data_IF_282698711743
#
_entry.id   IF_282698711743
#
_cell.length_a   1.000
_cell.length_b   1.000
_cell.length_c   1.000
_cell.angle_alpha   90.00
_cell.angle_beta   90.00
_cell.angle_gamma   90.00
#
_symmetry.space_group_name_H-M   'P 1'
#
loop_
_entity.id
_entity.type
_entity.pdbx_description
1 polymer ?
#
# COMPACT_ATOMS: atom_id res chain seq x y z
N UNK A 1 41.25 16.45 -71.42
CA UNK A 1 41.00 15.17 -70.95
C UNK A 1 40.53 15.45 -69.33
N UNK A 2 39.21 15.15 -68.96
CA UNK A 2 38.40 15.16 -68.00
C UNK A 2 38.81 14.20 -66.81
N UNK A 3 38.42 14.89 -65.47
CA UNK A 3 38.36 13.82 -64.62
C UNK A 3 37.58 14.87 -63.31
N UNK A 4 36.25 14.78 -62.61
CA UNK A 4 36.16 15.82 -61.40
C UNK A 4 36.40 14.45 -60.08
N UNK A 5 35.85 15.06 -58.79
CA UNK A 5 36.21 15.60 -57.97
C UNK A 5 36.38 14.95 -56.32
N UNK A 6 36.58 15.52 -55.57
CA UNK A 6 36.36 14.94 -53.74
C UNK A 6 37.70 14.00 -53.11
N UNK A 7 37.75 13.96 -52.26
CA UNK A 7 37.13 13.86 -50.82
C UNK A 7 37.84 14.07 -49.39
N UNK A 8 37.45 14.42 -48.88
CA UNK A 8 37.64 14.34 -47.22
C UNK A 8 38.73 14.41 -46.83
N UNK A 9 38.81 14.99 -45.52
CA UNK A 9 40.40 14.34 -44.48
C UNK A 9 39.39 13.24 -43.77
N UNK A 10 40.57 12.34 -43.27
CA UNK A 10 40.27 11.11 -42.94
C UNK A 10 40.01 11.82 -41.62
N UNK A 11 38.78 10.89 -40.93
CA UNK A 11 38.27 10.59 -39.49
C UNK A 11 39.60 9.74 -38.27
N UNK A 12 40.30 10.67 -38.09
CA UNK A 12 41.27 9.82 -36.73
C UNK A 12 40.19 9.70 -35.70
N UNK A 13 40.73 8.72 -34.95
CA UNK A 13 40.38 8.32 -33.47
C UNK A 13 39.01 8.73 -32.62
N UNK A 14 37.88 7.82 -32.92
CA UNK A 14 37.21 8.05 -31.92
C UNK A 14 38.25 7.58 -30.35
N UNK A 15 38.78 8.34 -30.09
CA UNK A 15 38.90 8.66 -28.35
C UNK A 15 38.21 7.83 -27.40
N UNK A 16 38.27 6.62 -27.30
CA UNK A 16 37.31 5.71 -26.47
C UNK A 16 37.27 6.66 -25.17
N UNK A 17 36.28 6.88 -24.76
CA UNK A 17 35.41 7.71 -23.39
C UNK A 17 35.60 6.67 -22.51
N UNK A 18 36.32 7.40 -21.01
CA UNK A 18 36.62 6.38 -20.50
C UNK A 18 35.17 5.88 -19.68
N UNK A 19 35.28 4.36 -19.01
CA UNK A 19 33.71 4.19 -18.77
C UNK A 19 33.60 4.82 -17.44
N UNK A 20 32.19 4.85 -17.62
CA UNK A 20 31.95 5.79 -16.26
C UNK A 20 32.10 5.30 -14.86
N UNK A 21 32.71 5.81 -13.75
CA UNK A 21 32.56 4.88 -12.85
C UNK A 21 31.68 4.36 -11.95
N UNK A 22 31.92 2.79 -11.71
CA UNK A 22 30.71 2.03 -11.02
C UNK A 22 30.17 2.83 -9.84
N UNK A 23 28.68 3.16 -10.03
CA UNK A 23 28.08 3.55 -9.19
C UNK A 23 27.71 2.69 -7.85
N UNK A 24 28.89 3.35 -6.86
CA UNK A 24 29.15 2.47 -5.39
C UNK A 24 28.09 2.50 -4.26
N UNK A 25 27.11 1.75 -4.84
CA UNK A 25 25.48 1.63 -4.29
C UNK A 25 25.98 0.88 -2.44
N UNK A 26 26.18 1.33 -1.56
CA UNK A 26 26.66 1.45 -0.25
C UNK A 26 25.30 1.00 -0.13
N UNK A 27 24.85 -0.66 -0.05
CA UNK A 27 23.67 -1.20 0.73
C UNK A 27 23.44 -0.59 2.05
N UNK A 28 22.49 0.28 2.54
CA UNK A 28 22.61 0.71 3.69
C UNK A 28 22.36 -0.72 4.30
N UNK A 29 23.25 -0.94 5.24
CA UNK A 29 22.49 -1.99 6.28
C UNK A 29 21.45 -1.55 7.23
N UNK A 30 20.42 -2.45 7.33
CA UNK A 30 19.36 -2.06 7.91
C UNK A 30 19.50 -2.18 9.32
N UNK A 31 19.50 -1.84 10.29
CA UNK A 31 19.68 -2.08 11.67
C UNK A 31 18.73 -1.77 12.24
N UNK A 32 18.33 -3.46 13.10
CA UNK A 32 17.30 -3.82 13.47
C UNK A 32 16.93 -3.13 14.70
N UNK A 33 15.74 -3.07 15.30
CA UNK A 33 16.01 -2.38 16.63
C UNK A 33 15.55 -3.65 17.96
N UNK A 34 16.27 -3.79 18.93
CA UNK A 34 15.75 -4.70 19.40
C UNK A 34 14.58 -5.12 19.94
N UNK A 35 14.27 -6.51 20.23
CA UNK A 35 12.92 -6.68 21.15
C UNK A 35 12.49 -6.19 21.91
N UNK A 36 11.00 -4.98 21.64
CA UNK A 36 10.10 -4.30 23.06
C UNK A 36 9.72 -5.82 23.21
N UNK A 37 9.69 -5.98 24.38
CA UNK A 37 8.23 -6.02 25.53
C UNK A 37 7.05 -5.69 24.91
N UNK A 38 6.36 -6.23 23.98
CA UNK A 38 4.88 -5.82 23.68
C UNK A 38 4.25 -6.22 24.96
N UNK A 39 3.58 -6.04 26.01
CA UNK A 39 2.99 -6.17 27.07
C UNK A 39 1.60 -6.25 26.12
N UNK A 40 0.78 -7.34 25.98
CA UNK A 40 -0.75 -7.15 25.72
C UNK A 40 -1.53 -6.27 26.76
N UNK A 41 -2.59 -5.57 26.62
CA UNK A 41 -3.31 -4.80 27.54
C UNK A 41 -3.09 -3.45 27.79
N UNK A 42 -1.93 -2.61 27.29
CA UNK A 42 -1.73 -1.43 27.35
C UNK A 42 -2.40 -0.23 26.42
N UNK A 43 -2.93 0.86 27.04
CA UNK A 43 -3.27 2.00 25.85
C UNK A 43 -2.66 2.40 24.85
N UNK A 44 -0.86 2.27 25.20
CA UNK A 44 0.45 2.47 24.23
C UNK A 44 -0.07 2.13 22.82
N UNK A 45 -0.44 1.21 22.03
CA UNK A 45 -0.52 0.97 20.69
C UNK A 45 -1.44 1.82 20.47
N UNK A 46 -2.94 2.05 20.88
CA UNK A 46 -4.25 2.43 21.00
C UNK A 46 -3.58 3.81 20.47
N UNK A 47 -2.74 4.68 21.54
CA UNK A 47 -2.84 6.31 21.82
C UNK A 47 -1.43 6.23 20.22
N UNK A 48 -1.04 5.56 20.01
CA UNK A 48 0.05 6.01 18.85
C UNK A 48 -0.62 5.48 17.36
N UNK A 49 -1.14 5.16 17.13
CA UNK A 49 -2.92 4.73 15.79
C UNK A 49 -4.33 5.84 16.01
N UNK A 50 -4.46 6.26 15.03
CA UNK A 50 -3.84 6.05 13.90
C UNK A 50 -3.05 6.87 13.77
N UNK A 51 -2.14 6.13 12.38
CA UNK A 51 -1.06 7.10 11.97
C UNK A 51 -0.68 6.77 10.36
N UNK A 52 -0.11 8.16 9.83
CA UNK A 52 0.02 7.90 8.09
C UNK A 52 1.20 6.74 7.95
N UNK A 53 1.94 6.75 8.91
CA UNK A 53 3.44 6.61 8.83
C UNK A 53 3.57 5.00 10.25
N UNK A 54 3.95 3.66 9.48
CA UNK A 54 3.69 2.85 10.47
C UNK A 54 4.73 3.29 11.68
N UNK A 55 4.51 2.88 13.26
CA UNK A 55 5.26 3.46 14.26
C UNK A 55 6.36 2.42 13.36
N UNK A 56 7.86 2.52 13.98
CA UNK A 56 8.62 1.41 13.95
C UNK A 56 8.75 0.12 14.60
N UNK A 57 8.14 0.54 15.94
CA UNK A 57 7.94 -0.57 16.66
C UNK A 57 7.05 -1.33 15.93
N UNK A 58 5.67 -1.37 15.56
CA UNK A 58 4.94 -1.79 14.84
C UNK A 58 5.31 -2.88 13.55
N UNK A 59 6.10 -2.44 13.14
CA UNK A 59 6.92 -3.04 11.74
C UNK A 59 7.82 -4.22 12.11
N UNK A 60 7.40 -5.35 11.70
CA UNK A 60 8.38 -6.20 11.54
C UNK A 60 9.58 -6.41 11.09
N UNK A 61 9.30 -5.09 9.93
CA UNK A 61 11.19 -5.18 9.15
C UNK A 61 12.14 -4.69 10.00
N UNK A 62 11.62 -3.70 10.80
CA UNK A 62 12.59 -2.96 12.06
C UNK A 62 12.49 -3.46 13.45
N UNK A 63 11.72 -4.58 13.75
CA UNK A 63 12.11 -4.58 15.01
C UNK A 63 12.24 -6.62 15.11
N UNK A 64 13.23 -6.70 15.66
CA UNK A 64 13.92 -8.30 16.22
C UNK A 64 12.53 -8.94 16.44
N UNK A 65 11.82 -9.45 16.14
CA UNK A 65 10.48 -10.92 16.66
C UNK A 65 11.15 -11.90 16.52
N UNK A 66 10.99 -13.00 17.32
CA UNK A 66 10.97 -14.05 16.96
C UNK A 66 9.85 -14.38 15.93
N UNK A 67 8.59 -14.17 16.96
CA UNK A 67 7.67 -14.40 16.40
C UNK A 67 6.82 -13.01 15.51
N UNK A 68 6.36 -12.85 14.16
CA UNK A 68 5.53 -11.79 13.88
C UNK A 68 4.30 -11.21 14.53
N UNK A 69 3.36 -12.22 15.89
CA UNK A 69 2.50 -12.58 16.55
C UNK A 69 3.02 -11.54 17.87
N UNK A 70 4.17 -11.66 17.85
CA UNK A 70 4.66 -10.80 19.04
C UNK A 70 4.27 -9.46 19.00
N UNK A 71 4.30 -8.78 17.57
CA UNK A 71 3.71 -7.18 17.72
C UNK A 71 1.80 -7.01 17.51
N UNK A 72 1.91 -6.16 17.80
CA UNK A 72 0.50 -5.69 17.65
C UNK A 72 -0.19 -5.61 16.40
N UNK A 73 -1.45 -6.72 15.81
CA UNK A 73 -1.70 -6.13 14.91
C UNK A 73 -2.04 -4.96 13.93
N UNK A 74 -1.80 -4.71 12.92
CA UNK A 74 -2.47 -3.11 12.87
C UNK A 74 -2.82 -3.70 11.13
N UNK A 75 -3.25 -2.38 11.00
CA UNK A 75 -4.16 -2.75 9.38
C UNK A 75 -4.11 -1.47 8.42
N UNK A 76 -3.10 -1.36 7.72
CA UNK A 76 -3.21 -0.08 6.72
C UNK A 76 -4.62 0.02 5.84
N UNK A 77 -4.85 1.02 5.94
CA UNK A 77 -6.67 1.32 4.86
C UNK A 77 -6.87 2.72 5.06
N UNK A 78 -8.43 2.58 4.89
CA UNK A 78 -9.33 3.90 4.65
C UNK A 78 -10.33 3.39 5.66
N UNK A 79 -11.17 4.61 6.28
CA UNK A 79 -12.34 4.58 6.97
C UNK A 79 -13.64 4.00 5.89
N UNK A 80 -14.19 2.92 6.24
CA UNK A 80 -15.31 2.55 5.40
C UNK A 80 -16.01 3.94 4.65
N UNK A 81 -16.20 3.43 3.38
CA UNK A 81 -17.34 4.71 2.85
C UNK A 81 -17.31 4.07 1.51
N UNK A 82 -19.06 3.98 1.47
CA UNK A 82 -19.72 3.26 0.51
C UNK A 82 -20.12 3.99 -0.59
N UNK A 83 -19.81 5.44 -0.63
CA UNK A 83 -20.16 6.17 -1.90
C UNK A 83 -19.14 6.19 -2.28
N UNK A 84 -17.67 5.96 -1.92
CA UNK A 84 -16.06 6.16 -2.85
C UNK A 84 -15.78 5.06 -3.25
N UNK A 85 -16.33 3.46 -2.66
CA UNK A 85 -16.24 2.30 -3.15
C UNK A 85 -17.37 2.06 -4.35
N UNK A 86 -18.50 2.64 -4.13
CA UNK A 86 -19.12 2.64 -5.32
C UNK A 86 -18.68 3.36 -6.53
N UNK A 87 -18.13 4.52 -6.22
CA UNK A 87 -17.23 5.40 -7.23
C UNK A 87 -16.65 4.41 -8.04
N UNK A 88 -15.64 4.46 -7.28
CA UNK A 88 -14.76 3.19 -7.91
C UNK A 88 -14.74 2.16 -8.55
N UNK A 89 -15.98 1.47 -8.09
CA UNK A 89 -16.05 0.24 -8.61
C UNK A 89 -17.23 0.74 -10.09
N UNK A 90 -17.98 1.70 -9.74
CA UNK A 90 -18.34 2.36 -11.29
C UNK A 90 -17.22 2.46 -12.09
N UNK A 91 -16.19 3.12 -12.07
CA UNK A 91 -15.05 3.54 -12.63
C UNK A 91 -14.41 2.31 -13.63
N UNK A 92 -14.30 1.27 -12.68
CA UNK A 92 -13.35 -0.01 -13.01
C UNK A 92 -14.98 -0.81 -13.53
N UNK A 93 -15.86 -0.44 -14.18
CA UNK A 93 -17.14 -1.73 -14.76
C UNK A 93 -17.16 -2.69 -14.03
N UNK A 94 -17.08 -2.69 -12.74
CA UNK A 94 -17.20 -3.96 -11.43
C UNK A 94 -18.84 -3.78 -10.59
N UNK A 95 -19.61 -2.35 -10.68
CA UNK A 95 -20.59 -1.90 -9.84
C UNK A 95 -21.64 -2.94 -10.69
N UNK A 96 -22.80 -3.01 -9.63
CA UNK A 96 -24.33 -3.54 -9.73
C UNK A 96 -25.17 -2.77 -9.47
N UNK A 97 -25.80 -2.62 -10.14
CA UNK A 97 -26.97 -1.74 -10.46
C UNK A 97 -28.13 -2.28 -9.40
N UNK A 98 -28.88 -1.34 -8.68
CA UNK A 98 -29.65 -2.02 -7.53
C UNK A 98 -30.96 -2.25 -8.39
N UNK A 99 -31.38 -3.58 -7.81
CA UNK A 99 -32.46 -4.01 -9.03
C UNK A 99 -34.01 -3.15 -8.08
N UNK A 100 -33.75 -2.23 -7.35
CA UNK A 100 -34.78 -1.78 -6.46
C UNK A 100 -35.12 -0.41 -6.94
N UNK A 101 -33.68 -0.05 -7.55
CA UNK A 101 -33.57 1.23 -7.39
C UNK A 101 -34.24 1.56 -9.09
N UNK A 102 -35.30 2.30 -9.67
CA UNK A 102 -35.57 3.18 -10.80
C UNK A 102 -34.76 3.51 -11.58
N UNK A 103 -34.09 5.08 -10.37
CA UNK A 103 -33.18 5.60 -10.98
C UNK A 103 -32.00 5.32 -11.41
N UNK A 104 -31.81 3.70 -11.17
CA UNK A 104 -30.33 3.28 -11.59
C UNK A 104 -29.77 3.22 -10.87
N UNK A 105 -29.30 3.67 -9.79
CA UNK A 105 -28.60 3.36 -8.64
C UNK A 105 -28.02 2.58 -8.50
N UNK A 106 -26.52 2.40 -7.62
CA UNK A 106 -26.27 1.04 -7.43
C UNK A 106 -26.00 0.29 -6.21
N UNK A 107 -26.01 -0.52 -5.72
CA UNK A 107 -26.12 -1.08 -4.49
C UNK A 107 -24.83 -1.99 -3.85
N UNK A 108 -24.38 -1.31 -2.65
CA UNK A 108 -22.87 -1.89 -2.57
C UNK A 108 -22.56 -2.66 -1.89
N UNK A 109 -24.06 -3.41 -1.42
CA UNK A 109 -23.67 -5.08 -1.11
C UNK A 109 -23.56 -6.14 -2.26
N UNK A 110 -24.06 -5.97 -3.18
CA UNK A 110 -23.90 -7.09 -4.49
C UNK A 110 -21.88 -6.51 -5.19
N UNK A 111 -22.13 -4.82 -5.12
CA UNK A 111 -21.03 -4.36 -5.34
C UNK A 111 -19.95 -5.04 -5.32
N UNK A 112 -19.81 -4.59 -3.26
CA UNK A 112 -18.66 -5.24 -2.70
C UNK A 112 -18.41 -6.39 -3.03
N UNK A 113 -18.74 -7.52 -3.18
CA UNK A 113 -18.65 -8.99 -3.39
C UNK A 113 -17.95 -8.92 -5.21
N UNK A 114 -18.21 -8.19 -5.34
CA UNK A 114 -17.62 -7.90 -7.02
C UNK A 114 -16.51 -7.14 -6.95
N UNK A 115 -16.43 -6.00 -6.36
CA UNK A 115 -15.49 -5.58 -5.86
C UNK A 115 -13.70 -6.37 -5.67
N UNK A 116 -14.06 -6.85 -4.09
CA UNK A 116 -12.83 -7.92 -3.81
C UNK A 116 -12.34 -9.17 -4.86
N UNK A 117 -13.51 -9.81 -5.63
CA UNK A 117 -13.23 -10.79 -6.46
C UNK A 117 -12.54 -10.17 -7.59
N UNK A 118 -12.98 -9.08 -8.16
CA UNK A 118 -12.23 -8.32 -9.62
C UNK A 118 -11.16 -7.52 -9.52
N UNK A 119 -10.79 -7.24 -8.29
CA UNK A 119 -9.63 -6.46 -7.54
C UNK A 119 -8.47 -7.65 -7.01
N UNK A 120 -8.89 -8.48 -6.10
CA UNK A 120 -7.90 -9.90 -6.41
C UNK A 120 -7.50 -10.42 -8.05
N UNK A 121 -8.57 -11.00 -8.31
CA UNK A 121 -8.06 -11.24 -9.51
C UNK A 121 -7.21 -10.10 -10.42
N UNK A 122 -7.29 -8.85 -10.53
CA UNK A 122 -6.77 -8.08 -11.02
C UNK A 122 -5.41 -7.84 -10.66
N UNK A 123 -4.68 -7.75 -9.29
CA UNK A 123 -3.99 -7.25 -8.70
C UNK A 123 -3.29 -8.14 -7.88
N UNK A 124 -3.79 -9.42 -7.83
CA UNK A 124 -3.51 -10.45 -6.84
C UNK A 124 -3.22 -10.18 -5.07
N UNK A 125 -4.42 -8.88 -4.74
CA UNK A 125 -4.43 -8.14 -3.46
C UNK A 125 -5.47 -8.01 -3.09
N UNK A 126 -5.54 -9.11 -1.58
CA UNK A 126 -7.10 -9.11 -1.09
C UNK A 126 -7.81 -7.77 -0.20
N UNK A 127 -8.99 -7.13 -0.58
CA UNK A 127 -9.53 -5.66 -0.07
C UNK A 127 -10.36 -6.34 1.17
N UNK A 128 -9.89 -6.18 2.28
CA UNK A 128 -10.80 -6.81 3.77
C UNK A 128 -11.80 -5.29 4.06
N UNK A 129 -12.68 -5.88 4.83
CA UNK A 129 -13.23 -4.80 5.68
C UNK A 129 -13.01 -5.34 6.98
N UNK A 130 -12.21 -4.43 8.13
CA UNK A 130 -11.91 -4.40 9.35
C UNK A 130 -12.32 -3.68 10.57
N UNK A 131 -12.89 -4.60 11.14
CA UNK A 131 -13.12 -3.59 12.71
C UNK A 131 -11.74 -3.12 13.54
N UNK A 132 -11.50 -2.13 13.54
CA UNK A 132 -10.43 -1.72 14.59
C UNK A 132 -10.52 -0.46 15.36
N UNK A 133 -9.51 0.06 16.38
CA UNK A 133 -9.59 1.00 17.28
C UNK A 133 -9.56 2.50 16.18
N UNK A 134 -10.72 3.51 16.52
CA UNK A 134 -10.50 4.57 15.98
C UNK A 134 -10.06 5.79 17.34
N UNK A 135 -9.19 6.61 16.79
CA UNK A 135 -8.18 7.88 17.27
C UNK A 135 -9.59 8.33 18.68
N UNK A 136 -10.87 8.56 18.59
CA UNK A 136 -11.43 9.42 18.85
C UNK A 136 -12.10 9.48 20.39
N UNK A 137 -12.55 7.92 20.18
CA UNK A 137 -13.78 7.44 21.45
C UNK A 137 -13.62 5.87 21.70
N UNK A 138 -12.53 5.31 21.88
CA UNK A 138 -12.52 3.60 22.07
C UNK A 138 -13.99 3.36 21.63
N UNK A 139 -13.80 3.75 20.48
CA UNK A 139 -14.80 3.08 19.73
C UNK A 139 -14.53 2.15 18.00
N UNK A 140 -14.74 1.02 18.45
CA UNK A 140 -14.72 0.55 16.99
C UNK A 140 -15.73 0.87 15.77
N UNK A 141 -14.56 1.02 14.62
CA UNK A 141 -14.89 1.80 13.42
C UNK A 141 -14.68 0.58 12.24
N UNK A 142 -15.37 0.66 11.33
CA UNK A 142 -15.02 -0.44 10.21
C UNK A 142 -13.94 0.27 9.08
N UNK A 143 -12.96 -0.45 8.87
CA UNK A 143 -12.15 0.40 7.75
C UNK A 143 -12.03 -0.70 6.41
N UNK A 144 -11.62 0.00 5.37
CA UNK A 144 -11.31 -1.04 4.22
C UNK A 144 -10.15 -0.91 4.16
N UNK A 145 -9.22 -2.21 4.09
CA UNK A 145 -7.74 -2.17 4.57
C UNK A 145 -7.23 -3.42 3.17
N UNK A 146 -5.98 -3.43 2.86
CA UNK A 146 -5.17 -3.89 1.59
C UNK A 146 -4.21 -4.87 2.46
N UNK A 147 -3.83 -4.57 3.69
CA UNK A 147 -2.96 -5.60 4.31
C UNK A 147 -2.49 -5.13 5.60
N UNK A 148 -1.52 -5.46 5.99
CA UNK A 148 -1.66 -5.72 7.63
C UNK A 148 -0.04 -5.53 7.52
N UNK A 149 0.74 -5.21 9.16
CA UNK A 149 2.07 -5.14 9.05
C UNK A 149 2.44 -6.38 9.37
N UNK A 150 2.01 -7.21 9.63
CA UNK A 150 2.81 -8.73 9.58
C UNK A 150 2.73 -9.49 7.88
N UNK A 151 2.04 -8.98 7.37
CA UNK A 151 2.08 -9.31 5.57
C UNK A 151 3.62 -8.13 5.25
N UNK A 152 3.90 -7.12 5.60
CA UNK A 152 5.03 -6.24 4.83
C UNK A 152 5.99 -7.07 4.61
N UNK A 153 6.56 -7.92 5.31
CA UNK A 153 8.08 -8.73 5.38
C UNK A 153 7.55 -9.44 3.97
N UNK A 154 6.55 -9.83 3.08
CA UNK A 154 6.38 -11.00 1.97
C UNK A 154 5.96 -9.48 0.85
N UNK A 155 5.81 -8.36 1.59
CA UNK A 155 5.02 -7.59 0.08
C UNK A 155 6.33 -6.71 -0.30
N UNK A 156 5.86 -6.84 -1.89
CA UNK A 156 6.85 -6.25 -2.88
C UNK A 156 6.20 -4.66 -3.11
N UNK A 157 7.78 -4.30 -3.47
CA UNK A 157 7.23 -2.68 -3.91
C UNK A 157 6.65 -2.35 -4.55
N UNK A 158 6.19 -3.15 -5.42
CA UNK A 158 5.09 -3.37 -6.58
C UNK A 158 3.74 -3.53 -6.08
N UNK A 159 3.06 -4.42 -4.96
CA UNK A 159 2.03 -4.39 -4.51
C UNK A 159 1.84 -3.24 -3.70
N UNK A 160 2.69 -2.70 -3.15
CA UNK A 160 2.63 -1.00 -1.99
C UNK A 160 2.10 -0.27 -3.50
N UNK A 161 2.88 0.07 -4.55
CA UNK A 161 2.42 0.85 -5.30
C UNK A 161 0.63 0.69 -5.79
N UNK A 162 0.83 -0.89 -6.33
CA UNK A 162 -0.97 -0.90 -6.54
C UNK A 162 -1.73 -0.20 -5.90
N UNK A 163 -1.58 -0.07 -4.36
CA UNK A 163 -2.79 -0.14 -3.39
C UNK A 163 -2.60 1.55 -3.45
N UNK A 164 -1.60 2.09 -3.04
CA UNK A 164 -1.30 3.40 -3.49
C UNK A 164 -2.09 4.19 -4.81
N UNK A 165 -2.02 3.53 -6.30
CA UNK A 165 -2.29 4.07 -7.39
C UNK A 165 -3.94 3.90 -6.92
N UNK A 166 -4.08 2.90 -6.16
CA UNK A 166 -5.65 2.39 -6.14
C UNK A 166 -6.55 3.45 -5.11
N UNK A 167 -5.95 3.72 -4.19
CA UNK A 167 -6.16 4.88 -3.65
C UNK A 167 -6.05 6.17 -3.57
N UNK A 168 -5.46 6.19 -5.11
CA UNK A 168 -5.34 7.63 -5.66
C UNK A 168 -6.77 7.80 -6.75
N UNK A 169 -6.82 6.61 -7.18
CA UNK A 169 -8.22 6.62 -7.91
C UNK A 169 -9.33 5.99 -7.56
N UNK A 170 -9.38 6.30 -6.63
CA UNK A 170 -10.57 6.60 -5.02
C UNK A 170 -10.70 7.82 -4.62
N UNK A 171 -9.39 8.74 -4.87
CA UNK A 171 -9.86 9.93 -4.88
C UNK A 171 -8.68 10.37 -3.46
N UNK A 172 -8.28 9.69 -2.67
CA UNK A 172 -7.16 9.78 -1.79
C UNK A 172 -5.99 10.17 -2.15
N UNK A 173 -5.72 11.25 -1.28
CA UNK A 173 -4.18 12.11 -1.32
C UNK A 173 -3.31 11.24 -1.07
N UNK A 174 -1.62 10.65 -0.97
CA UNK A 174 -0.77 10.71 -0.29
C UNK A 174 -0.93 10.79 1.26
N UNK A 175 -0.95 10.13 2.40
CA UNK A 175 -0.79 10.25 3.58
C UNK A 175 -2.47 10.10 3.80
N UNK A 176 -3.15 10.21 3.41
CA UNK A 176 -4.94 10.01 4.14
C UNK A 176 -5.62 8.87 4.56
N UNK A 177 -4.63 7.70 3.70
CA UNK A 177 -4.54 6.39 4.27
C UNK A 177 -3.59 6.42 5.27
N UNK A 178 -4.37 5.59 6.33
CA UNK A 178 -3.47 5.38 7.98
C UNK A 178 -3.45 4.00 8.14
N UNK A 179 -2.86 3.94 9.64
CA UNK A 179 -2.48 2.49 10.20
C UNK A 179 -3.50 2.15 10.91
N UNK A 180 -4.13 1.37 11.79
CA UNK A 180 -5.13 1.34 12.78
C UNK A 180 -4.61 0.26 13.51
N UNK A 181 -4.72 0.24 14.93
CA UNK A 181 -5.13 -1.31 15.94
C UNK A 181 -6.03 -1.77 15.52
N UNK A 182 -5.68 -3.64 15.11
CA UNK A 182 -7.28 -4.27 15.16
C UNK A 182 -7.80 -4.20 16.45
N UNK A 183 -9.61 -4.78 16.21
CA UNK A 183 -10.16 -4.58 17.32
C UNK A 183 -10.13 -5.79 17.98
N UNK A 184 -9.64 -6.45 17.94
CA UNK A 184 -9.84 -7.76 18.42
C UNK A 184 -7.97 -8.26 19.13
N UNK A 185 -7.12 -7.50 19.01
CA UNK A 185 -6.17 -7.26 19.73
C UNK A 185 -6.34 -7.08 21.45
N UNK A 186 -6.56 -8.17 22.15
CA UNK A 186 -7.21 -8.59 23.27
C UNK A 186 -6.22 -7.27 24.13
N UNK A 187 -6.90 -6.26 25.03
CA UNK A 187 -6.19 -5.76 26.36
C UNK A 187 -6.17 -5.99 27.37
#
# INVERSE_FOLDING_TARGET
>A
MSSLPADAPTPADAADAPPPPPLDFKRRKIQKMPLMKFVPGGYAARNILPASILPRALNPVYVECEDTRDIPLTWYGILWNSKVLLDYAVKQGWAVRSKLSQLGAYDIVPTWDRLKRHYYAKHGIAIRVRDVWAEQHDRVTKIVTFYHNREMPAWTKKQRFVVFDTLTEMGYMPGEAQWYLDAGEDL
#
